data_IF_664143538266
#
_entry.id   IF_664143538266
#
_cell.length_a   1.000
_cell.length_b   1.000
_cell.length_c   1.000
_cell.angle_alpha   90.00
_cell.angle_beta   90.00
_cell.angle_gamma   90.00
#
_symmetry.space_group_name_H-M   'P 1'
#
loop_
_entity.id
_entity.type
_entity.pdbx_description
1 polymer ?
#
# COMPACT_ATOMS: atom_id res chain seq x y z
N UNK A 1 4.13 11.09 -2.20
CA UNK A 1 3.63 11.10 -0.86
C UNK A 1 4.30 12.22 -0.56
N UNK A 2 4.41 13.01 0.54
CA UNK A 2 4.96 13.76 0.76
C UNK A 2 6.16 14.60 -0.46
N UNK A 3 5.46 15.06 -1.70
CA UNK A 3 6.51 15.91 -2.43
C UNK A 3 7.32 14.66 -3.21
N UNK A 4 7.45 12.99 -2.50
CA UNK A 4 7.84 12.03 -3.21
C UNK A 4 7.19 11.35 -4.30
N UNK A 5 7.92 10.96 -5.62
CA UNK A 5 7.36 10.32 -6.29
C UNK A 5 7.71 8.23 -6.16
N UNK A 6 6.67 7.59 -5.76
CA UNK A 6 6.39 6.07 -6.05
C UNK A 6 6.10 5.48 -7.22
N UNK A 7 6.96 5.04 -8.04
CA UNK A 7 6.38 4.29 -8.99
C UNK A 7 6.39 2.72 -8.48
N UNK A 8 4.74 2.61 -9.10
CA UNK A 8 4.09 1.16 -8.62
C UNK A 8 3.24 0.82 -9.63
N UNK A 9 3.04 -0.98 -10.05
CA UNK A 9 1.80 -1.33 -11.07
C UNK A 9 0.74 -1.17 -10.30
N UNK A 10 0.07 -0.17 -10.88
CA UNK A 10 -1.34 0.02 -11.01
C UNK A 10 -2.33 -0.78 -10.41
N UNK A 11 -2.12 -1.73 -11.26
CA UNK A 11 -3.28 -3.25 -11.56
C UNK A 11 -2.62 -4.10 -10.64
N UNK A 12 -1.04 -4.46 -10.15
CA UNK A 12 -0.86 -5.24 -8.73
C UNK A 12 -1.86 -4.49 -7.42
N UNK A 13 -1.42 -2.57 -7.66
CA UNK A 13 -2.22 -2.78 -6.18
C UNK A 13 -3.52 -3.18 -6.26
N UNK A 14 -4.15 -2.63 -7.50
CA UNK A 14 -5.71 -2.71 -7.46
C UNK A 14 -5.86 -4.05 -7.19
N UNK A 15 -5.31 -5.06 -7.55
CA UNK A 15 -5.44 -6.66 -7.53
C UNK A 15 -5.58 -6.96 -5.81
N UNK A 16 -4.47 -6.26 -5.40
CA UNK A 16 -4.50 -6.62 -3.87
C UNK A 16 -5.20 -5.84 -2.70
N UNK A 17 -5.56 -4.75 -3.26
CA UNK A 17 -6.29 -3.62 -2.34
C UNK A 17 -7.44 -3.23 -3.29
N UNK A 18 -8.88 -3.19 -3.11
CA UNK A 18 -10.31 -3.03 -3.38
C UNK A 18 -9.82 -0.96 -2.84
N UNK A 19 -9.57 -0.48 -2.15
CA UNK A 19 -8.90 1.14 -1.82
C UNK A 19 -8.15 1.52 -3.04
N UNK A 20 -7.29 0.77 -3.51
CA UNK A 20 -6.30 1.03 -4.64
C UNK A 20 -7.35 1.00 -5.85
N UNK A 21 -7.67 -0.24 -6.04
CA UNK A 21 -8.61 -0.28 -7.33
C UNK A 21 -9.89 0.97 -7.47
N UNK A 22 -10.19 1.09 -6.38
CA UNK A 22 -11.64 1.99 -6.63
C UNK A 22 -10.28 3.67 -6.89
N UNK A 23 -8.93 3.82 -6.16
CA UNK A 23 -8.56 4.94 -6.42
C UNK A 23 -8.18 5.05 -8.18
N UNK A 24 -7.52 3.84 -7.82
CA UNK A 24 -6.59 3.81 -9.86
C UNK A 24 -7.61 3.21 -11.30
N UNK A 25 -8.83 2.56 -11.00
CA UNK A 25 -9.74 2.15 -11.58
C UNK A 25 -10.97 2.61 -11.67
N UNK A 26 -11.13 3.28 -10.28
CA UNK A 26 -12.93 3.32 -9.82
C UNK A 26 -13.18 4.71 -10.94
N UNK A 27 -14.48 5.24 -10.63
CA UNK A 27 -14.96 6.85 -11.53
C UNK A 27 -14.41 8.10 -10.59
N UNK A 28 -13.62 7.95 -9.58
CA UNK A 28 -12.92 9.35 -9.59
C UNK A 28 -11.73 10.27 -10.37
N UNK A 29 -11.75 11.14 -9.92
CA UNK A 29 -10.87 12.25 -10.48
C UNK A 29 -9.58 11.53 -10.86
N UNK A 30 -9.23 10.85 -10.33
CA UNK A 30 -7.95 9.79 -10.27
C UNK A 30 -7.95 8.68 -11.64
N UNK A 31 -8.93 8.35 -11.93
CA UNK A 31 -9.05 8.05 -13.36
C UNK A 31 -8.23 8.48 -14.47
N UNK A 32 -7.43 7.57 -14.72
CA UNK A 32 -6.81 8.43 -15.97
C UNK A 32 -5.50 9.59 -15.67
N UNK A 33 -5.21 9.42 -14.79
CA UNK A 33 -3.94 10.35 -14.26
C UNK A 33 -2.60 9.23 -14.34
N UNK A 34 -1.41 9.41 -14.37
CA UNK A 34 -0.49 8.78 -14.12
C UNK A 34 -0.22 8.66 -12.63
N UNK A 35 -0.42 9.77 -12.41
CA UNK A 35 0.05 10.01 -10.70
C UNK A 35 -1.13 10.30 -9.85
N UNK A 36 -1.16 9.72 -8.70
CA UNK A 36 -1.83 10.14 -7.70
C UNK A 36 -1.29 10.72 -6.17
N UNK A 37 -1.96 11.09 -5.15
CA UNK A 37 -1.53 11.58 -4.03
C UNK A 37 -2.07 11.10 -3.40
N UNK A 38 -1.37 10.33 -2.65
CA UNK A 38 -1.65 9.55 -1.14
C UNK A 38 -0.78 11.08 0.31
N UNK A 39 -1.82 11.28 0.65
CA UNK A 39 -1.96 12.71 1.62
C UNK A 39 -1.66 11.82 3.00
N UNK A 40 -2.35 10.83 3.50
CA UNK A 40 -2.85 10.21 4.50
C UNK A 40 -1.71 8.81 4.92
N UNK A 41 -0.64 8.96 4.16
CA UNK A 41 0.65 8.27 4.48
C UNK A 41 2.04 8.63 4.12
N UNK A 42 3.10 8.23 5.23
CA UNK A 42 4.48 8.33 5.00
C UNK A 42 4.60 7.88 3.72
N UNK A 43 5.88 8.38 3.05
CA UNK A 43 6.30 8.29 2.11
C UNK A 43 7.70 6.62 2.63
N UNK A 44 8.00 6.78 3.85
CA UNK A 44 8.99 5.76 4.43
C UNK A 44 7.99 4.29 4.78
N UNK A 45 7.03 4.70 5.16
CA UNK A 45 5.89 3.58 5.63
C UNK A 45 5.13 2.85 4.34
N UNK A 46 4.56 3.82 3.46
CA UNK A 46 4.09 3.32 1.69
C UNK A 46 5.42 2.18 0.97
N UNK A 47 6.15 2.81 1.33
CA UNK A 47 7.84 1.71 0.27
C UNK A 47 8.17 1.13 1.48
N UNK A 48 7.82 1.14 2.65
CA UNK A 48 7.97 -0.55 3.42
C UNK A 48 6.90 -1.64 2.90
N UNK A 49 5.68 -0.83 3.25
CA UNK A 49 4.13 -1.40 2.73
C UNK A 49 4.56 -2.48 0.96
N UNK A 50 4.98 -1.62 0.05
CA UNK A 50 5.16 -1.99 -0.95
C UNK A 50 6.45 -3.37 -1.08
N UNK A 51 7.31 -3.01 -0.07
CA UNK A 51 8.59 -4.30 -0.22
C UNK A 51 8.16 -5.44 0.32
N UNK A 52 6.61 -5.38 1.32
CA UNK A 52 6.31 -6.19 2.10
C UNK A 52 5.10 -6.95 1.06
N UNK A 53 4.40 -6.49 0.46
CA UNK A 53 3.43 -6.73 -0.40
C UNK A 53 4.33 -7.46 -1.29
N UNK A 54 5.47 -7.26 -2.01
CA UNK A 54 5.97 -8.41 -2.88
C UNK A 54 6.76 -9.54 -1.54
N UNK A 55 6.49 -10.41 -1.92
CA UNK A 55 7.03 -11.35 -0.78
C UNK A 55 9.26 -11.18 -1.23
N UNK A 56 9.54 -11.50 -2.43
CA UNK A 56 10.46 -11.16 -2.59
C UNK A 56 11.43 -10.23 -2.26
N UNK A 57 11.00 -9.27 -1.66
CA UNK A 57 11.71 -7.59 -1.21
C UNK A 57 12.10 -7.43 -0.32
N UNK A 58 11.17 -7.92 1.04
CA UNK A 58 11.28 -7.44 2.29
C UNK A 58 10.46 -8.00 2.98
N UNK A 59 10.60 -8.85 4.61
CA UNK A 59 9.83 -9.62 5.59
C UNK A 59 9.58 -8.39 6.33
N UNK A 60 8.83 -8.79 7.19
CA UNK A 60 7.95 -7.56 8.06
C UNK A 60 8.87 -7.89 9.49
N UNK A 61 9.23 -6.68 9.90
CA UNK A 61 10.07 -6.68 11.32
C UNK A 61 9.16 -6.04 12.52
N UNK A 62 9.48 -6.56 13.61
CA UNK A 62 8.89 -5.78 14.75
C UNK A 62 8.58 -4.06 14.85
N UNK A 63 9.53 -3.75 14.20
CA UNK A 63 9.51 -2.16 14.24
C UNK A 63 8.56 -1.86 12.98
N UNK A 64 8.25 -2.28 11.98
CA UNK A 64 7.70 -2.30 10.64
C UNK A 64 5.92 -2.76 10.93
N UNK A 65 5.83 -3.95 11.81
CA UNK A 65 4.82 -4.26 11.75
C UNK A 65 3.53 -3.46 12.35
N UNK A 66 3.72 -2.71 13.08
CA UNK A 66 2.71 -1.62 13.43
C UNK A 66 2.20 -0.76 12.54
N UNK A 67 3.15 -0.02 11.81
CA UNK A 67 2.85 0.73 10.36
C UNK A 67 2.00 -0.10 9.33
N UNK A 68 2.60 -1.37 9.08
CA UNK A 68 2.60 -2.60 8.28
C UNK A 68 1.31 -2.73 8.65
N UNK A 69 0.28 -2.92 9.73
CA UNK A 69 -0.88 -2.95 9.86
C UNK A 69 -1.48 -2.21 9.54
N UNK A 70 -1.44 -1.13 10.18
CA UNK A 70 -2.43 -0.03 9.98
C UNK A 70 -2.46 0.39 8.81
N UNK A 71 -1.45 0.34 7.95
CA UNK A 71 -1.57 0.68 6.35
C UNK A 71 -2.41 -0.35 5.38
N UNK A 72 -2.24 -1.36 6.02
CA UNK A 72 -2.54 -2.99 5.54
C UNK A 72 -4.33 -2.75 5.92
N UNK A 73 -4.64 -2.00 7.11
CA UNK A 73 -5.80 -2.10 7.16
C UNK A 73 -6.62 -0.45 6.69
N UNK A 74 -5.84 0.44 6.40
CA UNK A 74 -6.29 1.33 5.55
C UNK A 74 -6.31 1.45 4.55
N UNK A 75 -6.07 0.50 3.97
CA UNK A 75 -5.96 0.00 2.10
C UNK A 75 -6.72 -1.72 2.27
N UNK A 76 -7.05 -2.13 2.83
CA UNK A 76 -7.93 -3.04 2.80
C UNK A 76 -7.13 -3.89 2.06
N UNK A 77 -5.88 -4.27 2.72
CA UNK A 77 -4.90 -5.25 1.97
C UNK A 77 -4.70 -6.93 2.34
N UNK A 78 -6.07 -7.31 2.77
CA UNK A 78 -6.21 -8.46 3.25
C UNK A 78 -5.22 -9.29 3.72
N UNK A 79 -4.33 -9.89 2.45
CA UNK A 79 -3.27 -10.60 2.60
C UNK A 79 -1.72 -10.22 3.28
N UNK A 80 -1.63 -8.74 3.24
CA UNK A 80 -0.70 -8.37 4.25
C UNK A 80 -1.27 -8.00 5.69
N UNK A 81 -2.45 -7.69 6.00
CA UNK A 81 -2.92 -7.29 7.12
C UNK A 81 -3.07 -8.34 7.91
N UNK A 82 -3.55 -10.06 6.96
CA UNK A 82 -3.18 -10.94 7.95
C UNK A 82 -1.89 -11.82 8.40
N UNK A 83 -0.97 -11.33 7.52
CA UNK A 83 0.75 -11.73 7.30
C UNK A 83 1.08 -11.02 8.66
N UNK A 84 1.02 -9.76 8.76
CA UNK A 84 1.27 -9.00 9.94
C UNK A 84 0.13 -9.28 11.53
N UNK A 85 -0.55 -9.58 11.34
CA UNK A 85 -1.66 -9.70 12.10
C UNK A 85 -1.13 -11.81 12.79
N UNK A 86 -0.28 -12.38 12.13
CA UNK A 86 0.11 -13.36 12.28
C UNK A 86 1.73 -13.28 12.96
N UNK A 87 2.05 -12.15 12.94
CA UNK A 87 3.64 -11.27 13.61
C UNK A 87 3.44 -11.22 14.82
N UNK A 88 2.07 -10.73 15.26
CA UNK A 88 2.16 -10.30 16.30
C UNK A 88 1.50 -11.56 17.53
#
# INVERSE_FOLDING_TARGET
>A
VEGKKLHVQKEYLAAHSPVFAAMFLGEFAENGKDEVEIKDAVFEELNNLLKVIHPSLSPITETSVSHILKLSDQFQMKGVLTKSENYL
#
